data_IF_771436823409
#
_entry.id   IF_771436823409
#
_cell.length_a   1.000
_cell.length_b   1.000
_cell.length_c   1.000
_cell.angle_alpha   90.00
_cell.angle_beta   90.00
_cell.angle_gamma   90.00
#
_symmetry.space_group_name_H-M   'P 1'
#
loop_
_entity.id
_entity.type
_entity.pdbx_description
1 polymer ?
#
# COMPACT_ATOMS: atom_id res chain seq x y z
N UNK A 1 -6.65 0.04 -10.90
CA UNK A 1 -6.68 -0.21 -9.41
C UNK A 1 -7.31 -1.22 -8.76
N UNK A 2 -8.79 -0.90 -8.51
CA UNK A 2 -9.79 -1.79 -7.86
C UNK A 2 -10.04 -2.94 -8.77
N UNK A 3 -10.05 -3.24 -9.77
CA UNK A 3 -9.17 -4.72 -10.12
C UNK A 3 -8.50 -5.06 -9.66
N UNK A 4 -7.18 -4.61 -9.30
CA UNK A 4 -6.05 -5.53 -9.33
C UNK A 4 -5.93 -5.92 -7.78
N UNK A 5 -6.37 -5.18 -6.68
CA UNK A 5 -6.33 -4.99 -5.46
C UNK A 5 -7.35 -6.31 -5.26
N UNK A 6 -9.04 -6.07 -5.54
CA UNK A 6 -10.07 -7.05 -5.81
C UNK A 6 -9.33 -8.40 -6.51
N UNK A 7 -8.57 -8.44 -8.10
CA UNK A 7 -7.61 -9.83 -8.02
C UNK A 7 -7.06 -10.47 -6.81
N UNK A 8 -6.15 -9.98 -6.49
CA UNK A 8 -5.45 -10.45 -5.40
C UNK A 8 -6.04 -10.51 -4.08
N UNK A 9 -7.25 -9.85 -4.07
CA UNK A 9 -8.40 -10.34 -2.82
C UNK A 9 -8.86 -11.60 -2.98
N UNK A 10 -9.54 -11.29 -4.31
CA UNK A 10 -10.35 -13.10 -5.01
C UNK A 10 -9.25 -13.91 -4.43
N UNK A 11 -7.68 -14.20 -5.43
CA UNK A 11 -6.85 -15.13 -4.95
C UNK A 11 -6.82 -15.20 -3.55
N UNK A 12 -6.55 -14.48 -2.43
CA UNK A 12 -6.40 -14.44 -0.75
C UNK A 12 -7.88 -15.24 -0.15
N UNK A 13 -8.79 -14.40 -0.86
CA UNK A 13 -9.90 -15.32 -0.42
C UNK A 13 -10.37 -16.95 -0.24
N UNK A 14 -11.28 -17.25 0.70
CA UNK A 14 -11.23 -19.11 0.79
C UNK A 14 -12.85 -19.37 0.08
N UNK A 15 -13.41 -18.35 -0.33
CA UNK A 15 -14.64 -18.75 -1.51
C UNK A 15 -14.09 -18.69 -2.87
N UNK A 16 -13.13 -17.71 -3.09
CA UNK A 16 -12.55 -17.87 -4.67
C UNK A 16 -11.17 -19.19 -4.79
N UNK A 17 -10.40 -19.31 -3.57
CA UNK A 17 -9.96 -20.46 -3.69
C UNK A 17 -10.73 -22.16 -3.64
N UNK A 18 -12.10 -21.68 -3.40
CA UNK A 18 -12.72 -23.12 -4.07
C UNK A 18 -13.30 -23.05 -5.03
N UNK A 19 -13.70 -21.71 -5.32
CA UNK A 19 -14.11 -21.92 -6.57
C UNK A 19 -12.60 -22.30 -7.90
N UNK A 20 -11.66 -22.08 -7.56
CA UNK A 20 -10.25 -22.03 -8.29
C UNK A 20 -10.09 -23.15 -8.17
N UNK A 21 -10.18 -23.90 -7.16
CA UNK A 21 -10.23 -25.48 -7.14
C UNK A 21 -11.06 -26.25 -7.81
N UNK A 22 -12.37 -25.68 -7.70
CA UNK A 22 -13.54 -26.43 -8.50
C UNK A 22 -13.61 -26.16 -10.09
N UNK A 23 -12.92 -25.04 -9.96
CA UNK A 23 -12.45 -24.46 -11.77
C UNK A 23 -11.41 -25.44 -12.24
N UNK A 24 -10.45 -25.58 -11.59
CA UNK A 24 -9.59 -26.71 -11.66
C UNK A 24 -10.03 -27.79 -11.73
N UNK A 25 -10.53 -28.56 -10.86
CA UNK A 25 -10.97 -29.69 -11.06
C UNK A 25 -12.14 -29.97 -12.34
N UNK A 26 -12.56 -28.68 -12.85
CA UNK A 26 -13.41 -28.71 -14.32
C UNK A 26 -12.63 -28.36 -15.25
N UNK A 27 -11.00 -28.79 -14.95
CA UNK A 27 -9.85 -28.32 -15.74
C UNK A 27 -10.22 -27.25 -16.86
N UNK A 28 -10.80 -26.25 -16.43
CA UNK A 28 -11.07 -25.10 -17.19
C UNK A 28 -9.46 -23.80 -17.50
N UNK A 29 -8.73 -24.61 -18.28
CA UNK A 29 -7.45 -24.04 -18.71
C UNK A 29 -7.93 -22.51 -19.16
N UNK A 30 -8.91 -22.04 -19.23
CA UNK A 30 -9.28 -20.84 -20.22
C UNK A 30 -9.25 -19.60 -18.81
N UNK A 31 -9.18 -20.24 -17.40
CA UNK A 31 -9.26 -19.43 -16.63
C UNK A 31 -8.11 -18.85 -16.21
N UNK A 32 -6.81 -19.72 -16.41
CA UNK A 32 -5.48 -19.62 -15.97
C UNK A 32 -5.19 -18.75 -17.60
N UNK A 33 -5.33 -19.14 -18.69
CA UNK A 33 -4.97 -18.02 -19.80
C UNK A 33 -5.40 -16.93 -19.51
N UNK A 34 -6.77 -16.55 -19.24
CA UNK A 34 -7.16 -15.40 -19.11
C UNK A 34 -6.61 -14.48 -18.12
N UNK A 35 -5.83 -14.86 -16.65
CA UNK A 35 -5.05 -14.24 -15.82
C UNK A 35 -3.98 -14.30 -16.68
N UNK A 36 -3.38 -15.10 -17.21
CA UNK A 36 -1.92 -14.61 -17.59
C UNK A 36 -2.32 -14.02 -19.39
N UNK A 37 -2.61 -13.87 -19.45
CA UNK A 37 -2.99 -12.83 -20.52
C UNK A 37 -3.57 -11.28 -20.12
N UNK A 38 -4.50 -11.25 -19.12
CA UNK A 38 -4.21 -10.14 -18.50
C UNK A 38 -2.80 -9.27 -17.89
N UNK A 39 -2.75 -10.46 -17.12
CA UNK A 39 -1.23 -9.97 -16.63
C UNK A 39 -0.25 -9.88 -17.70
N UNK A 40 -0.01 -10.46 -18.46
CA UNK A 40 0.66 -9.80 -19.92
C UNK A 40 0.36 -8.34 -20.34
N UNK A 41 -1.34 -8.11 -20.80
CA UNK A 41 -1.06 -7.19 -20.98
C UNK A 41 -1.81 -5.81 -20.49
N UNK A 42 -1.48 -6.32 -19.17
CA UNK A 42 -1.38 -5.03 -17.98
C UNK A 42 0.05 -4.59 -17.46
N UNK A 43 0.79 -5.39 -18.43
CA UNK A 43 2.41 -4.83 -18.34
C UNK A 43 2.46 -3.25 -19.01
N UNK A 44 3.69 -2.10 -18.64
CA UNK A 44 3.30 -1.08 -19.46
C UNK A 44 4.29 -1.78 -20.87
N UNK A 45 4.34 -2.72 -21.45
CA UNK A 45 5.11 -2.54 -22.69
C UNK A 45 3.57 -2.39 -23.78
N UNK A 46 2.61 -2.77 -23.50
CA UNK A 46 1.08 -2.62 -23.99
C UNK A 46 0.72 -1.05 -24.34
N UNK A 47 1.04 -0.34 -23.06
CA UNK A 47 0.76 1.15 -23.40
C UNK A 47 1.77 2.00 -24.17
N UNK A 48 3.31 1.23 -24.47
CA UNK A 48 3.82 2.15 -25.63
C UNK A 48 3.47 1.54 -26.96
N UNK A 49 2.71 0.54 -26.69
CA UNK A 49 2.11 -0.16 -28.12
C UNK A 49 1.56 0.76 -29.61
N UNK A 50 0.57 1.62 -28.99
CA UNK A 50 0.37 2.75 -29.97
C UNK A 50 1.51 3.57 -30.79
N UNK A 51 2.21 3.74 -29.77
CA UNK A 51 3.14 4.73 -30.11
C UNK A 51 4.57 4.10 -31.12
N UNK A 52 4.81 2.71 -30.36
CA UNK A 52 5.43 1.86 -31.39
C UNK A 52 5.01 1.59 -33.01
N UNK A 53 3.61 1.48 -32.88
CA UNK A 53 3.02 1.16 -34.42
C UNK A 53 2.75 2.39 -35.04
N UNK A 54 2.41 4.04 -34.89
CA UNK A 54 2.81 5.18 -35.28
C UNK A 54 4.04 5.23 -35.80
N UNK A 55 5.51 5.08 -34.78
CA UNK A 55 6.16 5.16 -35.54
C UNK A 55 6.98 4.02 -36.20
N UNK A 56 6.03 2.70 -36.37
CA UNK A 56 6.25 1.52 -37.09
C UNK A 56 5.49 2.38 -39.08
N UNK A 57 4.59 2.74 -38.42
CA UNK A 57 3.93 3.52 -40.04
C UNK A 57 5.18 4.35 -40.40
N UNK A 58 5.38 5.47 -39.54
CA UNK A 58 5.73 6.68 -40.28
C UNK A 58 7.46 6.37 -40.49
N UNK A 59 7.89 5.53 -40.11
CA UNK A 59 9.61 5.48 -39.98
C UNK A 59 10.06 3.83 -40.28
N UNK A 60 8.98 3.27 -40.32
CA UNK A 60 9.49 1.52 -41.03
C UNK A 60 9.25 0.62 -39.39
N UNK A 61 9.30 -0.62 -39.40
CA UNK A 61 9.29 -1.29 -38.57
C UNK A 61 10.62 -1.35 -37.71
N UNK A 62 11.81 -1.57 -38.59
CA UNK A 62 12.79 -1.59 -38.17
C UNK A 62 13.52 -0.51 -37.73
N UNK A 63 13.01 0.61 -37.45
CA UNK A 63 13.35 1.71 -36.26
C UNK A 63 12.44 2.15 -35.22
N UNK A 64 11.30 1.45 -35.86
CA UNK A 64 10.04 1.15 -34.48
C UNK A 64 10.62 0.13 -33.72
N UNK A 65 11.06 -0.98 -33.76
CA UNK A 65 12.10 -1.96 -33.10
C UNK A 65 13.20 -1.83 -32.45
N UNK A 66 13.96 -0.56 -32.81
CA UNK A 66 15.15 0.08 -32.04
C UNK A 66 14.68 0.75 -31.22
N UNK A 67 14.00 1.83 -31.26
CA UNK A 67 13.15 3.09 -30.89
C UNK A 67 12.63 2.48 -29.44
N UNK A 68 12.16 1.30 -29.86
CA UNK A 68 11.10 0.77 -28.41
C UNK A 68 12.10 -0.30 -27.50
N UNK A 69 13.35 -0.74 -28.19
CA UNK A 69 13.99 -1.37 -27.30
C UNK A 69 15.24 -0.28 -26.45
N UNK A 70 15.38 0.69 -26.95
CA UNK A 70 15.86 1.98 -26.66
C UNK A 70 14.97 2.59 -25.59
N UNK A 71 13.93 2.88 -25.61
CA UNK A 71 12.90 3.23 -24.81
C UNK A 71 13.07 2.74 -23.38
N UNK A 72 12.95 1.06 -23.93
CA UNK A 72 12.78 0.26 -22.72
C UNK A 72 14.35 0.33 -21.83
N UNK A 73 15.21 0.25 -22.05
CA UNK A 73 16.64 0.75 -22.19
C UNK A 73 16.29 2.09 -20.99
N UNK A 74 15.76 2.98 -21.30
CA UNK A 74 15.86 4.43 -20.54
C UNK A 74 14.31 4.12 -19.71
N UNK A 75 13.87 2.84 -19.26
CA UNK A 75 13.11 2.52 -18.24
C UNK A 75 11.44 3.35 -18.43
N UNK A 76 11.11 3.56 -20.24
CA UNK A 76 9.96 3.57 -20.03
C UNK A 76 8.87 3.01 -19.05
N UNK A 77 8.93 1.58 -19.71
CA UNK A 77 7.74 1.17 -18.65
C UNK A 77 7.81 1.56 -17.58
N UNK A 78 8.79 1.20 -16.96
CA UNK A 78 8.48 2.00 -14.73
C UNK A 78 8.18 3.46 -15.20
N UNK A 79 8.54 4.69 -16.42
CA UNK A 79 7.77 5.70 -16.33
C UNK A 79 6.53 5.55 -16.87
N UNK A 80 5.91 5.45 -17.81
CA UNK A 80 4.47 5.02 -17.97
C UNK A 80 3.79 4.43 -17.09
N UNK A 81 4.41 3.47 -16.66
CA UNK A 81 3.90 3.03 -15.26
C UNK A 81 2.82 3.91 -14.13
N UNK A 82 4.41 4.40 -13.55
CA UNK A 82 4.41 5.48 -12.47
C UNK A 82 3.46 6.47 -13.18
N UNK A 83 3.65 7.16 -14.75
CA UNK A 83 2.55 8.39 -15.02
C UNK A 83 0.96 7.55 -14.75
N UNK A 84 0.85 6.47 -15.29
CA UNK A 84 -0.77 6.32 -15.22
C UNK A 84 -1.17 5.59 -13.54
N UNK A 85 -0.29 5.32 -12.91
CA UNK A 85 -0.87 5.62 -11.35
C UNK A 85 -1.00 6.69 -11.02
N UNK A 86 0.34 7.71 -11.04
CA UNK A 86 -0.53 9.55 -10.96
C UNK A 86 -1.70 9.72 -11.51
N UNK A 87 -1.77 10.01 -12.71
CA UNK A 87 -3.01 9.88 -13.62
C UNK A 87 -4.53 9.43 -13.09
N UNK A 88 -4.35 7.99 -12.78
CA UNK A 88 -5.57 7.33 -12.30
C UNK A 88 -6.17 8.04 -10.95
N UNK A 89 -5.19 7.96 -10.19
CA UNK A 89 -5.29 8.26 -8.65
C UNK A 89 -6.14 9.79 -8.59
N UNK A 90 -5.36 10.68 -9.62
CA UNK A 90 -5.98 12.12 -9.16
C UNK A 90 -7.66 11.96 -10.47
N UNK A 91 -7.21 11.55 -11.03
CA UNK A 91 -8.29 11.11 -12.15
C UNK A 91 -9.89 10.54 -10.77
N UNK A 92 -9.06 10.12 -10.51
CA UNK A 92 -10.60 8.91 -9.76
C UNK A 92 -11.24 9.83 -8.45
N UNK A 93 -10.12 10.74 -7.88
CA UNK A 93 -9.95 11.60 -6.99
C UNK A 93 -11.20 12.47 -7.38
N UNK A 94 -10.48 12.73 -8.94
CA UNK A 94 -11.86 14.52 -9.08
C UNK A 94 -12.91 13.86 -9.01
N UNK A 95 -13.15 12.69 -10.08
CA UNK A 95 -14.76 11.89 -10.12
C UNK A 95 -15.46 11.87 -8.52
N UNK A 96 -14.66 11.59 -7.74
CA UNK A 96 -15.29 11.09 -6.18
C UNK A 96 -15.56 11.75 -5.40
N UNK A 97 -14.73 12.88 -5.34
CA UNK A 97 -14.71 14.39 -4.59
C UNK A 97 -15.08 15.48 -4.74
N UNK A 98 -14.52 15.83 -6.23
CA UNK A 98 -14.05 16.82 -6.92
C UNK A 98 -13.36 17.46 -6.49
N UNK A 99 -12.80 18.86 -7.16
CA UNK A 99 -12.12 19.81 -6.70
C UNK A 99 -10.34 19.26 -7.85
N UNK A 100 -10.20 19.92 -8.55
CA UNK A 100 -8.92 20.13 -8.96
C UNK A 100 -8.12 21.12 -8.56
N UNK A 101 -6.89 20.51 -8.24
CA UNK A 101 -5.85 21.48 -7.61
C UNK A 101 -4.49 21.84 -8.56
N UNK A 102 -4.28 22.91 -9.17
CA UNK A 102 -2.94 23.10 -10.10
C UNK A 102 -1.69 22.52 -8.88
N UNK A 103 -1.01 21.82 -9.37
CA UNK A 103 0.44 21.70 -8.67
C UNK A 103 1.47 22.37 -10.24
N UNK A 104 1.55 23.15 -9.60
CA UNK A 104 3.01 24.09 -10.55
C UNK A 104 3.72 23.49 -10.77
N UNK A 105 3.93 22.72 -12.54
CA UNK A 105 5.10 21.95 -12.80
C UNK A 105 6.44 23.23 -12.77
N UNK A 106 7.21 23.23 -12.25
CA UNK A 106 8.40 23.72 -12.21
C UNK A 106 9.16 23.64 -13.30
N UNK A 107 8.56 24.51 -14.43
CA UNK A 107 9.45 25.34 -15.51
C UNK A 107 10.62 25.56 -14.83
N UNK A 108 11.95 24.91 -14.73
CA UNK A 108 12.89 25.72 -14.48
C UNK A 108 13.86 24.87 -15.35
N UNK A 109 14.59 25.19 -16.09
CA UNK A 109 15.30 25.00 -17.51
C UNK A 109 16.27 23.37 -17.24
N UNK A 110 16.87 23.60 -15.69
CA UNK A 110 17.34 22.69 -14.73
C UNK A 110 16.73 21.41 -14.20
N UNK A 111 17.23 20.07 -14.23
CA UNK A 111 16.19 18.96 -13.54
C UNK A 111 16.94 19.23 -11.97
N UNK A 112 16.04 19.47 -11.40
CA UNK A 112 16.14 19.71 -9.77
C UNK A 112 15.89 18.68 -9.12
N UNK A 113 16.76 18.29 -8.30
CA UNK A 113 16.76 17.64 -6.92
C UNK A 113 15.07 17.97 -6.36
N UNK A 114 14.58 16.56 -6.11
CA UNK A 114 13.17 16.52 -5.61
C UNK A 114 13.57 15.85 -3.96
N UNK A 115 13.60 16.64 -2.91
CA UNK A 115 13.87 16.47 -1.16
C UNK A 115 13.03 14.81 -1.04
N UNK A 116 13.28 14.46 -0.40
CA UNK A 116 12.36 13.38 0.65
C UNK A 116 10.55 13.93 1.27
N UNK A 117 11.14 14.73 1.56
CA UNK A 117 9.40 15.48 2.34
C UNK A 117 9.06 15.98 0.89
N UNK A 118 9.12 16.30 -0.60
CA UNK A 118 8.34 16.62 -1.48
C UNK A 118 7.97 15.27 -2.28
N UNK A 119 9.06 14.79 -2.31
CA UNK A 119 8.46 13.02 -3.26
C UNK A 119 7.99 12.71 -2.21
N UNK A 120 7.78 12.89 -0.75
CA UNK A 120 6.39 11.96 0.20
C UNK A 120 5.06 12.69 0.15
N UNK A 121 5.08 14.21 -0.09
CA UNK A 121 4.12 14.65 -0.29
C UNK A 121 3.38 14.70 -1.26
N UNK A 122 3.85 14.25 -2.05
CA UNK A 122 3.54 14.10 -3.98
C UNK A 122 2.89 12.92 -4.01
N UNK A 123 3.85 11.81 -3.58
CA UNK A 123 3.19 10.33 -3.96
C UNK A 123 3.04 9.79 -2.95
N UNK A 124 2.89 9.85 -1.64
CA UNK A 124 2.40 9.24 -0.20
C UNK A 124 1.01 8.47 -0.63
N UNK A 125 -0.03 9.38 -1.10
CA UNK A 125 -1.31 8.60 -1.22
C UNK A 125 -1.54 8.13 -3.15
N UNK A 126 -0.75 8.42 -3.71
CA UNK A 126 -0.96 8.54 -5.05
C UNK A 126 -0.25 6.74 -5.43
N UNK A 127 0.79 6.76 -4.79
CA UNK A 127 2.18 5.58 -5.17
C UNK A 127 2.58 4.66 -3.74
N UNK A 128 2.73 5.57 -2.59
CA UNK A 128 3.51 4.62 -1.69
C UNK A 128 2.45 3.85 -0.64
N UNK A 129 1.35 4.31 -0.21
CA UNK A 129 0.52 3.31 0.36
C UNK A 129 -0.24 2.08 -0.10
N UNK A 130 -0.10 2.91 -1.46
CA UNK A 130 -1.14 1.59 -2.53
C UNK A 130 0.51 0.70 -2.83
N UNK A 131 1.48 1.10 -3.44
CA UNK A 131 2.58 0.19 -3.75
C UNK A 131 2.75 -1.02 -1.95
N UNK A 132 2.99 -0.15 -0.86
CA UNK A 132 3.17 -0.98 0.27
C UNK A 132 2.01 -1.57 0.57
N UNK A 133 0.90 -1.60 0.36
CA UNK A 133 -0.35 -2.46 0.45
C UNK A 133 -0.27 -3.27 -0.91
N UNK A 134 0.13 -3.51 -1.59
CA UNK A 134 0.29 -4.10 -2.23
C UNK A 134 1.36 -5.06 -2.55
N UNK A 135 2.84 -4.34 -1.75
CA UNK A 135 3.70 -5.50 -1.27
C UNK A 135 3.54 -6.48 -0.31
N UNK A 136 2.75 -6.06 0.84
CA UNK A 136 2.19 -6.64 1.68
C UNK A 136 1.28 -7.61 1.43
N UNK A 137 0.19 -7.85 0.28
CA UNK A 137 -0.61 -8.82 -0.72
C UNK A 137 0.12 -9.87 -1.10
N UNK A 138 1.28 -9.24 -2.06
CA UNK A 138 2.36 -9.85 -2.45
C UNK A 138 3.03 -11.28 -1.24
N UNK A 139 3.59 -10.36 -0.72
CA UNK A 139 4.52 -11.24 0.32
C UNK A 139 3.00 -12.46 1.17
N UNK A 140 2.22 -11.87 1.93
CA UNK A 140 1.16 -13.09 2.13
C UNK A 140 0.54 -14.25 1.46
N UNK A 141 0.51 -13.36 -0.01
CA UNK A 141 0.29 -14.91 -0.83
C UNK A 141 1.47 -15.68 -1.10
N UNK A 142 2.48 -15.06 -1.12
CA UNK A 142 3.56 -15.79 -1.21
C UNK A 142 3.86 -16.74 0.15
N UNK A 143 3.13 -16.56 1.33
CA UNK A 143 3.66 -17.30 2.51
C UNK A 143 2.56 -18.05 2.80
N UNK A 144 1.27 -18.12 2.06
CA UNK A 144 0.16 -18.67 2.41
C UNK A 144 0.00 -19.97 1.15
N UNK A 145 0.33 -19.28 0.14
CA UNK A 145 0.83 -20.19 -1.46
C UNK A 145 0.96 -21.78 -0.92
N UNK A 146 -0.19 -22.57 -1.37
CA UNK A 146 -0.18 -24.31 -1.14
C UNK A 146 1.14 -24.72 -1.96
N UNK A 147 1.67 -25.88 -1.66
CA UNK A 147 2.83 -26.26 -2.16
C UNK A 147 2.48 -27.38 -3.77
N UNK A 148 1.11 -27.02 -3.70
CA UNK A 148 1.04 -28.07 -5.13
C UNK A 148 0.70 -26.83 -6.52
N UNK A 149 0.61 -25.47 -6.19
CA UNK A 149 0.77 -24.58 -7.00
C UNK A 149 2.34 -24.53 -8.29
N UNK A 150 2.56 -24.67 -8.86
CA UNK A 150 3.50 -24.53 -9.88
C UNK A 150 4.36 -23.42 -9.60
N UNK A 151 5.66 -23.59 -9.62
CA UNK A 151 6.20 -22.03 -9.33
C UNK A 151 6.33 -21.24 -10.79
N UNK A 152 6.04 -22.00 -12.03
CA UNK A 152 6.09 -20.72 -12.76
C UNK A 152 5.02 -20.03 -13.21
N UNK A 153 3.56 -20.58 -12.84
CA UNK A 153 2.43 -19.82 -13.26
C UNK A 153 2.50 -19.04 -11.98
N UNK A 154 2.58 -19.01 -10.68
CA UNK A 154 2.71 -18.24 -9.44
C UNK A 154 3.77 -17.26 -9.95
N UNK A 155 4.63 -17.11 -10.81
CA UNK A 155 5.93 -15.92 -11.40
C UNK A 155 4.67 -15.23 -12.63
N UNK A 156 4.04 -16.03 -13.43
CA UNK A 156 3.78 -15.28 -14.33
C UNK A 156 2.30 -14.43 -14.02
N UNK A 157 1.80 -14.64 -13.12
CA UNK A 157 0.32 -14.21 -12.53
C UNK A 157 1.20 -12.90 -11.89
N UNK A 158 1.97 -13.33 -11.09
CA UNK A 158 1.99 -11.91 -9.84
C UNK A 158 3.65 -10.97 -10.61
N UNK A 159 4.57 -11.57 -11.45
CA UNK A 159 5.51 -10.56 -11.95
C UNK A 159 4.63 -9.22 -12.44
N UNK A 160 3.76 -9.23 -13.13
CA UNK A 160 3.00 -7.95 -13.40
C UNK A 160 2.68 -6.98 -12.25
N UNK A 161 2.32 -7.88 -11.11
CA UNK A 161 2.34 -6.90 -9.67
C UNK A 161 3.45 -7.04 -9.08
N UNK A 162 4.06 -7.67 -9.04
CA UNK A 162 5.72 -7.30 -8.96
C UNK A 162 6.31 -6.36 -9.37
N UNK A 163 6.06 -5.60 -10.56
CA UNK A 163 7.06 -4.87 -11.24
C UNK A 163 6.07 -3.45 -11.19
N UNK A 164 4.90 -3.82 -11.07
CA UNK A 164 3.85 -2.39 -10.80
C UNK A 164 4.30 -1.96 -9.46
N UNK A 165 4.64 -2.82 -8.51
CA UNK A 165 4.38 -2.54 -7.04
C UNK A 165 5.81 -1.91 -6.71
N UNK A 166 6.80 -2.73 -7.59
CA UNK A 166 8.41 -2.09 -7.50
C UNK A 166 8.71 -0.57 -8.17
N UNK A 167 7.99 -0.38 -9.11
CA UNK A 167 7.59 0.66 -9.94
C UNK A 167 7.25 2.22 -9.08
N UNK A 168 6.14 1.37 -8.35
CA UNK A 168 5.48 2.45 -7.62
C UNK A 168 6.16 2.76 -6.49
N UNK A 169 7.03 1.99 -5.80
CA UNK A 169 7.65 2.47 -4.66
C UNK A 169 9.66 3.31 -5.22
N UNK A 170 9.72 2.67 -6.32
CA UNK A 170 10.96 3.37 -6.39
C UNK A 170 11.59 3.97 -7.71
N UNK A 171 10.09 4.61 -8.20
CA UNK A 171 10.03 5.67 -9.82
C UNK A 171 10.37 6.84 -9.14
N UNK A 172 9.96 7.76 -8.39
CA UNK A 172 10.00 8.98 -7.44
C UNK A 172 11.68 8.61 -7.18
N UNK A 173 12.36 7.79 -6.77
CA UNK A 173 14.05 7.86 -6.40
C UNK A 173 14.65 7.57 -7.88
N UNK A 174 14.24 6.81 -8.46
CA UNK A 174 15.13 6.17 -9.76
C UNK A 174 15.18 7.81 -11.10
N UNK A 175 13.77 8.31 -10.60
CA UNK A 175 13.85 9.52 -11.87
C UNK A 175 14.75 10.90 -11.04
N UNK A 176 14.70 10.95 -9.94
CA UNK A 176 15.34 11.85 -9.16
C UNK A 176 16.90 12.51 -9.34
N UNK A 177 17.45 12.83 -9.72
CA UNK A 177 18.71 13.53 -9.79
C UNK A 177 19.36 13.60 -8.86
N UNK A 178 20.57 13.41 -8.37
CA UNK A 178 21.91 13.45 -7.17
C UNK A 178 21.16 12.49 -6.30
N UNK A 179 20.26 11.21 -6.59
CA UNK A 179 19.86 9.75 -6.05
C UNK A 179 20.68 9.80 -5.33
N UNK A 180 21.80 9.14 -4.98
CA UNK A 180 22.81 8.38 -4.66
C UNK A 180 24.62 9.23 -3.70
N UNK A 181 23.92 10.70 -4.38
CA UNK A 181 25.00 11.88 -3.86
C UNK A 181 24.58 11.89 -1.85
N UNK A 182 25.90 11.52 -1.22
CA UNK A 182 25.39 11.24 0.11
C UNK A 182 25.03 11.96 1.19
N UNK A 183 25.80 13.50 0.68
CA UNK A 183 26.08 14.93 1.06
C UNK A 183 24.09 15.00 1.19
N UNK A 184 23.77 15.07 -0.44
CA UNK A 184 22.18 15.10 -0.23
C UNK A 184 21.14 14.26 0.46
N UNK A 185 21.26 13.20 0.43
CA UNK A 185 20.97 12.22 1.69
C UNK A 185 20.88 13.06 3.07
N UNK A 186 22.31 13.07 3.69
CA UNK A 186 22.31 13.85 4.74
C UNK A 186 21.13 14.67 4.59
N UNK A 187 21.36 15.90 3.92
CA UNK A 187 20.21 16.76 3.71
C UNK A 187 19.02 17.00 4.37
N UNK A 188 18.69 15.97 3.17
CA UNK A 188 17.02 15.69 3.16
C UNK A 188 16.45 14.65 4.44
N UNK A 189 17.73 13.78 4.70
CA UNK A 189 17.14 13.14 5.87
C UNK A 189 16.96 14.26 6.78
N UNK A 190 17.80 15.17 7.16
CA UNK A 190 17.88 16.39 7.83
C UNK A 190 16.44 17.36 7.66
N UNK A 191 16.14 17.67 6.64
CA UNK A 191 15.12 18.14 6.45
C UNK A 191 13.46 17.15 6.46
N UNK A 192 13.53 15.99 6.28
CA UNK A 192 12.78 15.26 6.55
C UNK A 192 12.45 15.42 8.58
N UNK A 193 13.74 14.88 9.05
CA UNK A 193 13.28 15.30 10.52
C UNK A 193 12.49 16.31 10.85
N UNK A 194 12.99 17.54 10.66
CA UNK A 194 12.31 18.94 10.99
C UNK A 194 11.07 18.86 10.64
N UNK A 195 10.95 18.38 9.47
CA UNK A 195 9.11 18.63 8.71
C UNK A 195 8.48 17.93 10.03
N UNK A 196 8.70 16.37 9.97
CA UNK A 196 7.92 15.45 11.08
C UNK A 196 8.17 15.77 12.33
N UNK A 197 9.33 16.86 13.00
CA UNK A 197 8.87 17.31 14.94
C UNK A 197 7.80 18.73 14.03
N UNK A 198 7.94 19.78 12.87
CA UNK A 198 7.09 20.51 13.08
C UNK A 198 6.21 20.94 12.99
N UNK A 199 5.10 21.00 14.72
CA UNK A 199 3.67 21.36 14.37
C UNK A 199 3.34 22.36 13.33
N UNK A 200 1.74 21.57 13.15
CA UNK A 200 0.98 22.13 12.23
C UNK A 200 0.64 23.52 12.67
N UNK A 201 -0.49 23.82 11.75
CA UNK A 201 -1.24 25.57 12.19
C UNK A 201 -1.63 26.46 11.17
N UNK A 202 -2.91 27.01 11.49
CA UNK A 202 -3.44 28.06 10.56
C UNK A 202 -2.60 28.60 9.99
N UNK A 203 -2.51 28.34 7.87
CA UNK A 203 -1.22 29.20 7.42
C UNK A 203 -0.35 29.17 7.64
N UNK A 204 0.41 27.73 8.06
CA UNK A 204 1.36 27.07 8.13
C UNK A 204 1.19 26.15 6.69
N UNK A 205 2.68 26.14 5.61
CA UNK A 205 2.57 26.10 4.55
C UNK A 205 2.98 24.14 4.59
N UNK A 206 2.18 23.45 3.79
CA UNK A 206 2.73 21.56 3.66
C UNK A 206 3.76 21.48 4.08
N UNK A 207 4.75 22.23 2.83
CA UNK A 207 6.52 21.75 2.81
C UNK A 207 7.42 22.31 4.16
N UNK A 208 6.43 22.82 5.47
CA UNK A 208 7.30 23.20 6.63
C UNK A 208 6.47 22.13 7.42
N UNK A 209 5.31 21.93 7.66
CA UNK A 209 4.98 20.76 8.86
C UNK A 209 4.36 19.61 8.14
N UNK A 210 4.39 18.36 8.73
CA UNK A 210 3.86 17.00 7.89
C UNK A 210 2.29 17.26 8.49
N UNK A 211 2.12 17.93 10.15
CA UNK A 211 0.66 18.17 10.24
C UNK A 211 -0.42 19.37 9.01
N UNK A 212 0.30 20.06 8.76
CA UNK A 212 -0.55 21.22 7.95
C UNK A 212 -0.28 20.33 6.53
N UNK A 213 0.54 19.19 5.86
CA UNK A 213 0.22 18.44 4.64
C UNK A 213 -1.08 17.98 5.04
N UNK A 214 -1.14 16.56 6.10
CA UNK A 214 -2.17 16.10 6.41
C UNK A 214 -3.30 16.29 6.34
N UNK A 215 -3.50 17.64 7.18
CA UNK A 215 -4.62 18.53 7.00
C UNK A 215 -5.42 18.74 5.37
N UNK A 216 -4.29 19.67 4.68
CA UNK A 216 -4.26 19.95 3.54
C UNK A 216 -4.88 18.45 2.69
N UNK A 217 -3.93 17.44 2.64
CA UNK A 217 -3.86 15.96 2.01
C UNK A 217 -5.71 15.90 2.20
N UNK A 218 -6.43 15.50 3.69
CA UNK A 218 -7.39 15.34 4.24
C UNK A 218 -8.50 15.93 3.70
N UNK A 219 -8.49 17.37 3.56
CA UNK A 219 -9.41 18.19 3.12
C UNK A 219 -10.29 18.24 2.10
N UNK A 220 -10.06 17.34 1.19
CA UNK A 220 -10.93 16.78 0.08
C UNK A 220 -11.97 15.98 0.64
N UNK A 221 -12.28 14.92 1.77
CA UNK A 221 -13.00 14.12 1.95
C UNK A 221 -14.02 14.73 3.27
N UNK A 222 -13.43 16.19 4.29
CA UNK A 222 -13.78 16.86 4.88
C UNK A 222 -15.09 17.59 4.03
N UNK A 223 -14.68 18.27 2.43
CA UNK A 223 -15.74 18.96 1.65
C UNK A 223 -16.43 18.04 0.78
N UNK A 224 -16.23 16.38 0.60
CA UNK A 224 -17.18 15.83 -0.49
C UNK A 224 -18.30 15.78 0.42
N UNK A 225 -19.32 15.28 -0.07
CA UNK A 225 -20.69 14.55 -0.25
C UNK A 225 -21.18 13.21 0.55
N UNK A 226 -22.07 12.97 1.42
CA UNK A 226 -22.22 11.67 2.02
C UNK A 226 -21.80 10.74 1.24
N UNK A 227 -22.28 10.29 0.16
CA UNK A 227 -22.43 9.58 -0.44
C UNK A 227 -20.78 9.31 -1.10
N UNK A 228 -19.66 9.96 -1.28
CA UNK A 228 -18.33 10.10 -1.34
C UNK A 228 -17.76 9.63 -0.23
N UNK A 229 -18.10 9.64 0.98
CA UNK A 229 -17.78 9.03 2.25
C UNK A 229 -18.10 8.31 2.69
N UNK A 230 -19.34 7.57 2.29
CA UNK A 230 -19.54 6.26 2.72
C UNK A 230 -18.93 5.18 1.74
N UNK A 231 -18.62 5.87 0.16
CA UNK A 231 -17.53 4.71 -0.10
C UNK A 231 -15.94 4.57 0.31
N UNK A 232 -15.75 5.64 0.86
CA UNK A 232 -14.67 5.44 1.05
C UNK A 232 -14.34 4.68 2.28
N UNK A 233 -15.31 5.06 3.72
CA UNK A 233 -15.56 3.50 4.56
C UNK A 233 -15.74 2.67 3.93
N UNK A 234 -16.45 2.13 2.55
CA UNK A 234 -16.76 0.63 2.21
C UNK A 234 -15.32 0.48 1.29
N UNK A 235 -15.26 1.13 0.96
CA UNK A 235 -12.96 0.83 0.53
C UNK A 235 -12.58 0.65 1.31
N UNK A 236 -12.20 1.12 2.81
CA UNK A 236 -11.89 1.44 4.07
C UNK A 236 -12.11 -0.13 4.40
N UNK A 237 -13.01 -0.52 4.46
CA UNK A 237 -13.48 -1.61 5.28
C UNK A 237 -12.33 -3.26 4.75
N UNK A 238 -12.21 -2.96 3.69
CA UNK A 238 -11.10 -3.64 2.92
C UNK A 238 -9.94 -4.16 3.54
N UNK A 239 -9.63 -3.28 4.35
CA UNK A 239 -8.34 -3.39 5.19
C UNK A 239 -8.66 -4.61 6.80
N UNK A 240 -9.75 -4.29 6.68
CA UNK A 240 -10.17 -5.32 7.54
C UNK A 240 -10.55 -6.75 7.48
N UNK A 241 -11.19 -6.84 6.14
CA UNK A 241 -11.47 -8.28 5.08
C UNK A 241 -9.62 -8.84 5.25
N UNK A 242 -8.86 -7.72 4.67
CA UNK A 242 -7.20 -8.45 4.46
C UNK A 242 -6.95 -9.20 5.97
N UNK A 243 -7.06 -8.49 7.05
CA UNK A 243 -6.85 -8.77 8.54
C UNK A 243 -7.29 -9.77 8.62
N UNK A 244 -8.78 -10.22 8.31
CA UNK A 244 -9.45 -11.64 8.60
C UNK A 244 -9.18 -12.56 7.65
N UNK A 245 -8.53 -12.47 6.66
CA UNK A 245 -8.02 -13.42 5.63
C UNK A 245 -7.38 -14.27 5.99
N UNK A 246 -6.33 -12.96 6.81
CA UNK A 246 -4.99 -14.08 7.57
C UNK A 246 -5.17 -14.31 8.34
N UNK A 247 -5.66 -13.78 9.58
CA UNK A 247 -6.04 -14.69 10.89
C UNK A 247 -6.38 -16.16 10.72
N UNK A 248 -7.91 -15.91 9.38
CA UNK A 248 -8.75 -17.05 9.25
C UNK A 248 -7.51 -18.47 8.52
N UNK A 249 -6.03 -18.06 7.87
CA UNK A 249 -5.22 -18.75 7.62
C UNK A 249 -4.08 -19.46 9.04
N UNK A 250 -4.27 -18.68 10.17
CA UNK A 250 -3.40 -18.81 11.15
C UNK A 250 -3.55 -19.91 11.68
N UNK A 251 -2.68 -21.25 12.03
CA UNK A 251 -3.50 -22.50 12.64
C UNK A 251 -3.79 -22.33 14.14
N UNK A 252 -3.52 -21.12 14.68
CA UNK A 252 -4.67 -20.54 15.95
C UNK A 252 -5.53 -20.77 16.21
N UNK A 253 -6.30 -20.48 15.53
CA UNK A 253 -7.99 -20.74 15.41
C UNK A 253 -8.49 -22.29 15.51
N UNK A 254 -7.86 -22.95 15.34
CA UNK A 254 -8.28 -24.49 15.41
C UNK A 254 -9.23 -24.47 14.90
N UNK A 255 -10.15 -25.76 14.82
CA UNK A 255 -11.83 -25.47 14.11
C UNK A 255 -12.80 -24.82 14.13
N UNK A 256 -12.12 -23.95 15.04
CA UNK A 256 -13.49 -22.67 15.53
C UNK A 256 -13.45 -21.26 14.43
N UNK A 257 -13.41 -21.63 13.40
CA UNK A 257 -13.56 -20.36 12.15
C UNK A 257 -14.44 -19.30 12.36
N UNK A 258 -14.90 -19.31 13.59
CA UNK A 258 -16.51 -18.95 13.58
C UNK A 258 -16.13 -16.93 13.61
N UNK A 259 -16.82 -16.52 12.39
CA UNK A 259 -16.53 -15.02 12.69
C UNK A 259 -17.55 -14.11 13.63
N UNK A 260 -17.87 -14.74 14.77
CA UNK A 260 -18.40 -14.32 15.99
C UNK A 260 -16.90 -13.59 16.60
N UNK A 261 -16.56 -14.35 16.82
CA UNK A 261 -15.46 -14.61 17.90
C UNK A 261 -14.42 -13.75 17.52
N UNK A 262 -13.78 -13.63 16.33
CA UNK A 262 -13.06 -12.57 15.22
C UNK A 262 -13.67 -10.70 15.31
N UNK A 263 -15.37 -11.04 15.94
CA UNK A 263 -15.85 -9.58 15.95
C UNK A 263 -15.44 -9.38 17.63
N UNK A 264 -15.84 -10.23 18.09
CA UNK A 264 -15.55 -10.08 19.51
C UNK A 264 -14.13 -9.75 20.44
N UNK A 265 -13.12 -10.08 19.52
CA UNK A 265 -11.82 -9.96 19.64
C UNK A 265 -11.66 -8.27 19.41
N UNK A 266 -11.95 -8.05 18.36
CA UNK A 266 -12.18 -6.85 17.71
C UNK A 266 -12.56 -5.60 18.90
N UNK A 267 -13.81 -6.17 19.20
CA UNK A 267 -14.46 -5.05 20.55
C UNK A 267 -13.15 -5.03 21.92
N UNK A 268 -13.10 -5.94 22.06
CA UNK A 268 -11.58 -6.53 23.45
C UNK A 268 -10.73 -5.28 22.66
N UNK A 269 -10.07 -5.79 22.04
CA UNK A 269 -9.17 -4.38 21.24
C UNK A 269 -9.67 -3.40 21.50
N UNK A 270 -10.51 -2.58 21.37
CA UNK A 270 -10.78 -1.39 20.94
C UNK A 270 -10.97 -0.85 22.25
N UNK A 271 -11.91 -1.95 23.34
CA UNK A 271 -11.74 -1.41 24.73
C UNK A 271 -11.12 -1.19 25.55
N UNK A 272 -9.78 -2.08 25.20
CA UNK A 272 -8.63 -2.15 25.66
C UNK A 272 -7.92 -0.98 24.99
N UNK A 273 -7.67 -0.06 24.00
CA UNK A 273 -7.34 0.85 23.63
C UNK A 273 -7.85 2.31 24.11
N UNK A 274 -9.39 2.50 24.02
CA UNK A 274 -10.21 3.29 24.58
C UNK A 274 -9.37 3.53 26.11
N UNK A 275 -9.92 2.69 26.84
CA UNK A 275 -9.52 2.40 28.29
C UNK A 275 -7.48 3.20 28.62
N UNK A 276 -6.63 2.15 27.80
CA UNK A 276 -5.16 2.64 27.98
C UNK A 276 -5.28 4.47 26.99
N UNK A 277 -5.87 4.97 26.06
CA UNK A 277 -6.26 6.54 25.71
C UNK A 277 -6.40 7.28 26.61
N UNK A 278 -7.45 6.58 27.90
CA UNK A 278 -8.04 7.00 28.77
C UNK A 278 -7.61 7.75 29.97
N UNK A 279 -7.03 6.67 30.33
CA UNK A 279 -5.78 6.57 31.29
C UNK A 279 -4.52 7.00 31.20
N UNK A 280 -3.82 7.06 29.86
CA UNK A 280 -3.01 7.86 29.38
C UNK A 280 -3.02 9.16 28.93
N UNK A 281 -4.35 9.75 28.39
CA UNK A 281 -4.46 11.22 28.45
C UNK A 281 -4.89 12.10 30.07
N UNK A 282 -5.12 11.01 31.28
CA UNK A 282 -5.66 11.89 32.33
C UNK A 282 -4.10 11.81 32.89
N UNK A 283 -3.06 10.68 32.67
CA UNK A 283 -1.86 11.39 33.32
C UNK A 283 -0.79 12.11 32.40
N UNK A 284 -0.94 12.03 31.64
CA UNK A 284 -0.42 13.86 30.74
C UNK A 284 -1.57 14.85 31.07
N UNK A 285 -2.54 14.94 31.62
CA UNK A 285 -2.89 15.86 32.17
C UNK A 285 -2.57 16.34 33.80
N UNK A 286 -2.28 15.54 33.94
CA UNK A 286 -1.77 15.46 35.46
C UNK A 286 0.07 15.90 35.58
N UNK A 287 0.98 16.25 34.29
CA UNK A 287 1.98 16.92 34.37
C UNK A 287 2.78 16.25 34.85
N UNK A 288 2.63 14.17 35.58
CA UNK A 288 4.14 14.20 35.99
C UNK A 288 4.51 12.80 35.08
N UNK A 289 5.56 13.73 34.24
CA UNK A 289 6.56 13.13 33.20
C UNK A 289 7.08 11.79 33.54
N UNK A 290 7.32 11.85 34.73
CA UNK A 290 8.04 10.10 35.41
C UNK A 290 7.02 9.32 35.32
N UNK A 291 6.22 9.37 35.76
CA UNK A 291 4.60 8.43 35.50
C UNK A 291 3.94 7.73 34.02
N UNK A 292 3.81 9.00 33.18
CA UNK A 292 4.23 8.73 32.03
C UNK A 292 4.97 7.64 31.02
N UNK A 293 6.14 7.75 31.98
CA UNK A 293 7.32 7.22 31.11
C UNK A 293 6.86 5.78 32.09
N UNK A 294 7.02 5.44 33.25
CA UNK A 294 6.60 4.47 33.56
C UNK A 294 5.07 3.58 33.00
N UNK A 295 4.20 4.02 33.06
CA UNK A 295 3.15 3.89 32.39
C UNK A 295 3.20 3.47 30.80
N UNK A 296 4.07 3.64 30.31
CA UNK A 296 4.94 3.11 28.81
C UNK A 296 5.23 1.80 28.59
N UNK A 297 6.24 1.85 29.99
CA UNK A 297 6.62 0.57 30.09
C UNK A 297 6.20 -0.17 30.34
N UNK A 298 5.11 0.20 31.45
CA UNK A 298 4.43 -1.14 32.09
C UNK A 298 3.67 -1.56 30.68
N UNK A 299 2.93 -0.68 29.78
CA UNK A 299 1.67 -0.66 28.24
C UNK A 299 3.05 -2.03 27.44
N UNK A 300 4.20 -1.25 27.35
CA UNK A 300 5.34 -2.50 26.91
C UNK A 300 5.42 -4.09 26.98
N UNK A 301 6.05 -3.89 28.45
CA UNK A 301 5.92 -5.03 28.99
C UNK A 301 4.40 -5.63 29.21
N UNK A 302 3.15 -5.55 29.51
CA UNK A 302 2.19 -6.19 29.29
C UNK A 302 2.25 -6.73 27.61
N UNK A 303 2.33 -5.81 26.72
CA UNK A 303 1.98 -5.87 25.57
C UNK A 303 3.33 -7.67 25.31
N UNK A 304 4.27 -7.17 25.86
CA UNK A 304 4.93 -8.29 25.49
C UNK A 304 4.98 -9.67 26.05
N UNK A 305 4.33 -9.74 27.25
CA UNK A 305 3.79 -10.59 28.12
C UNK A 305 2.49 -11.46 27.99
N UNK A 306 1.82 -10.43 27.45
CA UNK A 306 0.46 -11.32 26.41
C UNK A 306 1.01 -11.95 25.12
N UNK A 307 1.77 -11.49 24.23
CA UNK A 307 2.95 -11.69 23.11
C UNK A 307 3.82 -13.31 23.54
N UNK A 308 4.35 -13.57 24.33
CA UNK A 308 4.96 -14.58 25.12
C UNK A 308 3.87 -15.59 25.53
N UNK A 309 3.14 -14.63 25.99
CA UNK A 309 1.76 -15.84 26.83
C UNK A 309 1.15 -16.61 25.44
N UNK A 310 0.59 -15.91 24.80
CA UNK A 310 0.11 -16.37 23.39
C UNK A 310 1.17 -17.44 22.63
N UNK A 311 2.69 -17.31 22.66
CA UNK A 311 3.18 -18.37 22.03
C UNK A 311 3.39 -19.42 22.46
N UNK A 312 3.27 -19.70 23.97
CA UNK A 312 3.17 -20.97 24.43
C UNK A 312 1.97 -21.47 24.64
N UNK A 313 1.41 -20.64 24.99
CA UNK A 313 -0.03 -21.68 25.01
C UNK A 313 -0.74 -21.99 23.57
N UNK A 314 -0.40 -21.38 22.49
CA UNK A 314 -1.12 -21.53 21.06
C UNK A 314 -0.34 -22.10 20.09
N UNK A 315 1.56 -22.73 20.56
CA UNK A 315 2.45 -23.55 20.04
C UNK A 315 2.64 -22.66 18.51
N UNK A 316 2.76 -21.44 18.67
CA UNK A 316 2.83 -20.90 17.05
C UNK A 316 4.48 -20.89 16.81
N UNK A 317 3.76 -21.13 15.19
CA UNK A 317 4.93 -21.33 14.28
C UNK A 317 5.68 -19.47 14.67
N UNK A 318 6.85 -19.66 13.75
CA UNK A 318 7.82 -18.21 13.13
C UNK A 318 6.64 -17.66 11.94
N UNK A 319 6.28 -18.69 11.47
CA UNK A 319 5.09 -18.04 10.12
C UNK A 319 4.35 -17.34 10.56
N UNK A 320 3.35 -17.82 11.75
CA UNK A 320 2.38 -17.37 12.41
C UNK A 320 2.47 -15.83 12.94
N UNK A 321 3.79 -16.06 13.73
CA UNK A 321 4.31 -15.00 14.62
C UNK A 321 4.21 -13.62 13.13
N UNK A 322 5.35 -13.68 12.22
CA UNK A 322 5.07 -12.94 11.36
C UNK A 322 4.01 -12.52 10.39
N UNK A 323 3.12 -13.41 10.11
CA UNK A 323 1.63 -12.94 9.65
C UNK A 323 0.78 -12.40 10.80
N UNK A 324 0.92 -12.56 11.69
CA UNK A 324 0.30 -11.58 13.15
C UNK A 324 0.99 -10.00 12.85
N UNK A 325 2.08 -9.66 12.98
CA UNK A 325 2.81 -9.21 12.65
C UNK A 325 2.49 -7.92 11.98
N UNK A 326 2.38 -8.86 10.49
CA UNK A 326 2.07 -7.79 8.94
C UNK A 326 0.80 -7.45 9.23
N UNK A 327 -0.34 -8.45 10.31
CA UNK A 327 -1.88 -7.92 9.98
C UNK A 327 -2.36 -6.74 10.79
N UNK A 328 -0.93 -5.87 11.48
CA UNK A 328 -1.32 -4.99 12.15
C UNK A 328 -1.50 -3.59 11.20
N UNK A 329 -0.33 -3.95 10.06
CA UNK A 329 -0.02 -2.97 9.60
C UNK A 329 -1.78 -2.26 8.33
N UNK A 330 -2.30 -3.89 7.86
CA UNK A 330 -3.97 -3.11 6.99
C UNK A 330 -4.52 -2.08 8.26
N UNK A 331 -4.51 -2.98 9.71
CA UNK A 331 -5.85 -2.44 10.86
C UNK A 331 -5.02 -1.00 10.55
N UNK A 332 -3.87 -0.47 10.80
CA UNK A 332 -3.56 0.55 11.10
C UNK A 332 -3.66 1.60 9.83
N UNK A 333 -3.60 0.88 8.74
CA UNK A 333 -4.41 1.73 7.53
C UNK A 333 -5.72 2.40 7.99
N UNK A 334 -6.73 1.08 7.75
CA UNK A 334 -7.82 0.89 8.14
C UNK A 334 -8.60 1.88 9.11
N UNK A 335 -7.87 2.43 10.37
CA UNK A 335 -8.33 3.40 11.37
C UNK A 335 -7.89 4.67 10.97
N UNK A 336 -7.09 5.17 10.45
CA UNK A 336 -6.44 6.33 9.90
C UNK A 336 -7.12 6.94 8.64
N UNK A 337 -6.79 5.90 7.50
CA UNK A 337 -8.43 6.37 6.12
C UNK A 337 -9.72 6.04 6.66
#
# INVERSE_FOLDING_TARGET
>A
MVNHAAGLMLLCSPAFNTLLIEARMKNIESLETTLVSQSFIQLGLLTGLPMVIEIGLEKGFLTALKDFVLMQLQLAAVFFTFSLGTKTHHFGRTIMYGGAKYIPTRHKVVVFHASFTENYRLYSRSHFVKGFELLLLLVVYDLFRRSYQSSMAYVLITYSVWFMTMTWLFAPFLFNPFRFDWDKIIDDWKGWNKWIKEKGGIGIQQNKSWQSWWNDEEAHLRRSGYGARLFEILLSIRFFLYQYGWVYHLDISQQSKNFLVYVLSWVVILSVFLTAVNIGWQLFSACNHLMFRFFKAFLFLSVFAIVITLLVICELSSKDLLVCCLAFLPTGWGLIL
#
